data_IF_093438392866
#
_entry.id   IF_093438392866
#
_cell.length_a   1.000
_cell.length_b   1.000
_cell.length_c   1.000
_cell.angle_alpha   90.00
_cell.angle_beta   90.00
_cell.angle_gamma   90.00
#
_symmetry.space_group_name_H-M   'P 1'
#
loop_
_entity.id
_entity.type
_entity.pdbx_description
1 polymer ?
#
# COMPACT_ATOMS: atom_id res chain seq x y z
N UNK A 1 -6.46 -11.85 -8.80
CA UNK A 1 -6.39 -11.13 -7.65
C UNK A 1 -6.68 -9.60 -7.78
N UNK A 2 -7.64 -9.26 -7.20
CA UNK A 2 -8.44 -7.64 -7.03
C UNK A 2 -7.63 -7.02 -6.20
N UNK A 3 -7.32 -5.52 -6.48
CA UNK A 3 -7.17 -4.69 -5.36
C UNK A 3 -7.60 -3.66 -5.04
N UNK A 4 -8.30 -3.08 -4.08
CA UNK A 4 -9.46 -2.04 -4.06
C UNK A 4 -8.21 -1.04 -3.08
N UNK A 5 -8.45 0.34 -3.38
CA UNK A 5 -7.81 1.13 -2.59
C UNK A 5 -8.75 1.86 -2.00
N UNK A 6 -8.95 1.85 -0.71
CA UNK A 6 -10.09 2.20 0.24
C UNK A 6 -9.63 3.56 1.35
N UNK A 7 -8.58 4.15 0.81
CA UNK A 7 -8.37 5.47 1.24
C UNK A 7 -6.82 5.70 1.99
N UNK A 8 -5.95 6.58 1.92
CA UNK A 8 -4.77 6.60 3.05
C UNK A 8 -3.84 5.67 2.74
N UNK A 9 -3.38 4.72 3.56
CA UNK A 9 -2.62 3.39 3.15
C UNK A 9 -3.32 1.98 2.79
N UNK A 10 -5.05 2.61 3.14
CA UNK A 10 -5.71 1.13 3.37
C UNK A 10 -5.98 -0.02 1.92
N UNK A 11 -6.01 -1.06 1.89
CA UNK A 11 -6.48 -1.35 0.51
C UNK A 11 -7.05 -3.04 0.87
N UNK A 12 -7.94 -3.19 0.03
CA UNK A 12 -8.66 -4.39 -0.04
C UNK A 12 -7.97 -5.50 -0.86
N UNK A 13 -7.37 -6.35 -0.77
CA UNK A 13 -6.99 -7.60 -1.69
C UNK A 13 -7.95 -8.73 -1.47
N UNK A 14 -8.59 -9.41 -2.55
CA UNK A 14 -9.68 -10.51 -2.99
C UNK A 14 -9.08 -11.07 -4.47
N UNK A 15 -8.87 -12.68 -3.48
CA UNK A 15 -8.72 -14.07 -4.05
C UNK A 15 -9.93 -14.70 -4.09
N UNK A 16 -9.80 -15.35 -5.24
CA UNK A 16 -11.48 -17.09 -4.75
C UNK A 16 -12.24 -16.96 -3.99
N UNK A 17 -12.90 -15.53 -3.98
CA UNK A 17 -13.98 -14.97 -3.30
C UNK A 17 -13.56 -14.81 -1.79
N UNK A 18 -12.31 -14.50 -1.32
CA UNK A 18 -11.71 -14.46 0.22
C UNK A 18 -11.27 -13.18 0.09
N UNK A 19 -11.74 -11.83 1.13
CA UNK A 19 -11.01 -10.74 1.12
C UNK A 19 -10.23 -10.53 2.04
N UNK A 20 -9.02 -9.78 1.79
CA UNK A 20 -8.14 -9.29 3.37
C UNK A 20 -8.16 -7.79 3.43
N UNK A 21 -8.34 -7.16 4.63
CA UNK A 21 -7.92 -5.72 4.26
C UNK A 21 -6.01 -5.63 5.13
N UNK A 22 -5.95 -4.66 4.62
CA UNK A 22 -4.31 -4.00 5.20
C UNK A 22 -4.70 -2.86 5.50
N UNK A 23 -4.24 -2.24 6.92
CA UNK A 23 -4.21 -1.01 7.13
C UNK A 23 -5.48 -0.13 7.71
N UNK A 24 -6.09 -0.54 8.53
CA UNK A 24 -7.65 -0.24 8.66
C UNK A 24 -7.33 1.46 9.17
N UNK A 25 -7.79 2.40 8.41
CA UNK A 25 -7.90 3.65 9.79
C UNK A 25 -9.00 4.24 10.37
N UNK A 26 -9.04 4.80 11.00
CA UNK A 26 -9.86 5.22 12.28
C UNK A 26 -10.69 6.27 11.23
N UNK A 27 -9.99 7.35 11.53
CA UNK A 27 -10.33 8.75 10.73
C UNK A 27 -8.90 9.39 10.35
N UNK A 28 -9.16 9.89 9.17
CA UNK A 28 -7.89 10.20 8.39
C UNK A 28 -8.81 11.55 7.47
N UNK A 29 -7.75 12.91 7.19
CA UNK A 29 -8.45 14.02 7.09
C UNK A 29 -8.88 14.21 5.25
N UNK A 30 -10.47 14.49 5.59
CA UNK A 30 -11.17 14.54 3.76
C UNK A 30 -11.38 12.97 3.50
N UNK A 31 -11.12 12.03 4.04
CA UNK A 31 -11.49 10.34 4.19
C UNK A 31 -12.89 10.05 4.73
N UNK A 32 -14.13 9.34 4.25
CA UNK A 32 -15.10 8.83 4.87
C UNK A 32 -15.04 7.97 5.92
N UNK A 33 -15.64 7.81 7.04
CA UNK A 33 -15.24 6.88 7.39
C UNK A 33 -15.54 5.32 7.19
N UNK A 34 -14.06 4.54 7.15
CA UNK A 34 -14.07 3.15 6.77
C UNK A 34 -15.49 2.31 7.46
N UNK A 35 -15.81 1.30 6.76
CA UNK A 35 -16.50 0.41 6.99
C UNK A 35 -16.55 -0.78 5.58
N UNK A 36 -16.06 -1.60 6.26
CA UNK A 36 -15.34 -2.86 5.20
C UNK A 36 -15.87 -4.20 5.54
N UNK A 37 -16.27 -5.04 4.86
CA UNK A 37 -16.26 -6.67 5.26
C UNK A 37 -14.92 -7.52 4.76
N UNK A 38 -14.26 -8.29 5.60
CA UNK A 38 -12.87 -8.64 5.39
C UNK A 38 -12.92 -10.21 5.64
N UNK A 39 -12.56 -11.49 5.37
CA UNK A 39 -11.98 -12.35 6.10
C UNK A 39 -10.83 -12.64 7.12
N UNK A 40 -9.92 -11.43 6.36
CA UNK A 40 -8.80 -11.15 7.72
C UNK A 40 -8.58 -9.81 7.49
N UNK A 41 -7.84 -9.16 8.30
CA UNK A 41 -7.14 -7.83 8.54
C UNK A 41 -5.69 -8.13 8.66
N UNK A 42 -4.75 -7.37 7.92
CA UNK A 42 -3.45 -7.45 8.42
C UNK A 42 -3.20 -6.04 8.97
N UNK A 43 -1.68 -6.00 9.40
CA UNK A 43 -1.59 -4.03 10.19
C UNK A 43 -0.31 -3.91 9.96
N UNK A 44 0.28 -3.04 9.22
CA UNK A 44 1.80 -3.29 9.01
C UNK A 44 2.59 -2.20 10.40
N UNK A 45 1.63 -1.77 11.37
CA UNK A 45 2.13 -1.56 12.61
C UNK A 45 0.98 -0.39 13.24
N UNK A 46 1.08 -0.23 14.65
CA UNK A 46 -0.14 0.32 15.58
C UNK A 46 -0.02 1.77 15.99
N UNK A 47 -0.68 2.29 14.63
CA UNK A 47 -1.06 3.76 14.85
C UNK A 47 -2.50 4.01 14.54
N UNK A 48 -3.30 4.90 14.59
CA UNK A 48 -5.03 5.14 14.82
C UNK A 48 -5.16 5.19 13.22
N UNK A 49 -4.45 5.71 12.21
CA UNK A 49 -4.54 5.53 10.93
C UNK A 49 -4.40 4.21 9.98
N UNK A 50 -4.18 2.97 10.96
CA UNK A 50 -3.17 2.12 10.23
C UNK A 50 -4.39 1.05 10.93
N UNK A 51 -4.35 0.86 12.25
CA UNK A 51 -4.68 -0.45 13.22
C UNK A 51 -6.11 -0.57 13.90
N UNK A 52 -7.72 0.40 13.01
CA UNK A 52 -8.87 0.24 13.35
C UNK A 52 -9.23 -1.10 13.23
N UNK A 53 -9.47 -2.04 13.42
CA UNK A 53 -10.21 -3.19 13.24
C UNK A 53 -11.32 -3.30 13.73
N UNK A 54 -12.05 -2.27 14.26
CA UNK A 54 -13.84 -1.84 14.06
C UNK A 54 -14.65 -1.41 12.80
N UNK A 55 -13.49 -1.17 12.17
CA UNK A 55 -14.11 -0.53 10.94
C UNK A 55 -14.08 -2.00 9.88
N UNK A 56 -13.86 -3.24 10.46
CA UNK A 56 -13.42 -4.03 9.57
C UNK A 56 -14.78 -5.42 10.43
N UNK A 57 -15.88 -5.42 9.64
CA UNK A 57 -16.54 -6.39 9.47
C UNK A 57 -15.76 -7.93 9.25
N UNK A 58 -15.48 -8.63 10.25
CA UNK A 58 -14.87 -10.35 9.67
C UNK A 58 -15.90 -10.92 9.38
N UNK A 59 -15.83 -11.52 8.36
CA UNK A 59 -16.83 -12.51 7.54
C UNK A 59 -16.10 -13.93 7.72
N UNK A 60 -17.09 -15.11 8.40
CA UNK A 60 -16.13 -16.15 8.66
C UNK A 60 -16.64 -17.12 7.47
N UNK A 61 -15.43 -18.03 7.87
CA UNK A 61 -15.19 -19.00 7.02
C UNK A 61 -14.43 -18.74 5.33
N UNK A 62 -14.37 -19.40 4.77
CA UNK A 62 -13.36 -19.62 3.73
C UNK A 62 -12.31 -19.78 3.59
N UNK A 63 -11.43 -20.80 2.89
CA UNK A 63 -10.06 -20.92 3.18
C UNK A 63 -9.03 -19.58 2.18
N UNK A 64 -7.64 -19.89 2.64
CA UNK A 64 -7.37 -18.70 2.63
C UNK A 64 -6.42 -18.78 1.50
N UNK A 65 -7.00 -17.97 0.10
CA UNK A 65 -5.89 -18.43 -1.15
C UNK A 65 -4.68 -17.70 -1.00
N UNK A 66 -4.26 -17.00 -0.05
CA UNK A 66 -3.04 -16.23 0.32
C UNK A 66 -1.85 -17.16 0.97
N UNK A 67 -1.21 -17.01 0.57
CA UNK A 67 0.38 -16.96 1.22
C UNK A 67 0.76 -15.56 1.23
N UNK A 68 0.84 -15.48 2.77
CA UNK A 68 1.70 -14.23 3.27
C UNK A 68 2.83 -14.77 3.85
N UNK A 69 4.45 -13.57 3.66
CA UNK A 69 5.56 -13.60 4.23
C UNK A 69 5.11 -11.84 4.90
N UNK A 70 6.52 -11.78 5.98
CA UNK A 70 6.25 -10.42 6.22
C UNK A 70 7.90 -10.11 6.23
N UNK A 71 8.16 -9.11 6.80
CA UNK A 71 9.63 -8.78 7.34
C UNK A 71 9.27 -7.42 8.07
N UNK A 72 10.06 -6.95 8.71
CA UNK A 72 9.82 -6.46 9.75
C UNK A 72 11.64 -4.63 9.19
N UNK A 73 10.63 -3.57 9.36
CA UNK A 73 11.09 -2.14 9.30
C UNK A 73 11.27 -1.06 10.30
N UNK A 74 11.57 -0.28 9.79
CA UNK A 74 11.31 1.21 10.73
C UNK A 74 10.24 2.33 10.22
N UNK A 75 9.32 2.42 11.09
CA UNK A 75 8.59 4.02 10.46
C UNK A 75 9.47 5.45 10.65
N UNK A 76 10.75 5.04 10.26
CA UNK A 76 11.64 6.17 10.61
C UNK A 76 13.04 6.07 10.14
N UNK A 77 13.91 6.94 9.73
CA UNK A 77 15.16 6.75 9.70
C UNK A 77 15.82 6.24 10.56
N UNK A 78 15.50 6.72 11.97
CA UNK A 78 16.22 6.41 13.24
C UNK A 78 16.61 4.61 13.75
N UNK A 79 16.20 3.57 13.15
CA UNK A 79 15.95 2.55 13.27
C UNK A 79 14.58 2.44 14.37
N UNK A 80 13.45 2.84 14.22
CA UNK A 80 12.35 3.25 14.75
C UNK A 80 12.48 3.64 16.48
N UNK A 81 13.24 4.80 16.73
CA UNK A 81 13.46 5.29 17.49
C UNK A 81 12.75 6.63 18.04
N UNK A 82 11.94 6.88 16.66
CA UNK A 82 10.78 8.18 16.56
C UNK A 82 9.15 7.60 16.44
N UNK A 83 8.78 6.82 15.82
CA UNK A 83 7.70 6.20 15.76
C UNK A 83 7.81 4.59 15.45
N UNK A 84 8.21 4.00 15.72
CA UNK A 84 8.45 2.44 16.24
C UNK A 84 8.42 1.68 14.99
N UNK A 85 8.42 0.26 14.93
CA UNK A 85 8.68 -0.48 14.00
C UNK A 85 7.64 -0.47 12.90
N UNK A 86 7.87 -1.16 11.65
CA UNK A 86 6.60 -1.58 10.54
C UNK A 86 7.04 -2.58 10.16
N UNK A 87 6.30 -3.20 9.27
CA UNK A 87 6.06 -4.67 8.95
C UNK A 87 5.79 -4.38 7.45
N UNK A 88 6.49 -4.81 6.57
CA UNK A 88 6.19 -5.03 5.06
C UNK A 88 5.46 -6.46 4.54
N UNK A 89 4.47 -6.63 3.91
CA UNK A 89 3.72 -7.52 3.80
C UNK A 89 3.88 -7.72 2.53
N UNK A 90 3.79 -9.44 2.11
CA UNK A 90 3.91 -9.67 0.69
C UNK A 90 2.65 -10.82 0.90
N UNK A 91 1.94 -10.60 -0.18
CA UNK A 91 0.65 -11.94 -0.26
C UNK A 91 1.10 -12.40 -1.96
N UNK A 92 0.68 -13.48 -1.64
CA UNK A 92 0.91 -14.12 -2.98
C UNK A 92 -0.69 -14.83 -2.96
N UNK A 93 -1.19 -14.89 -4.03
CA UNK A 93 -2.21 -16.16 -4.82
C UNK A 93 -2.11 -15.86 -6.44
N UNK A 94 -2.97 -16.71 -7.12
CA UNK A 94 -2.99 -16.75 -8.53
C UNK A 94 -2.23 -16.29 -9.38
N UNK A 95 -0.77 -16.89 -9.12
CA UNK A 95 0.59 -16.91 -9.32
C UNK A 95 1.28 -15.13 -9.52
N UNK A 96 0.55 -14.75 -8.69
CA UNK A 96 0.54 -12.85 -8.41
C UNK A 96 1.02 -12.36 -7.27
N UNK A 97 2.11 -11.76 -6.92
CA UNK A 97 2.80 -10.98 -6.03
C UNK A 97 2.30 -9.68 -5.66
N UNK A 98 1.38 -9.30 -4.50
CA UNK A 98 0.97 -7.84 -4.01
C UNK A 98 2.43 -7.73 -2.86
N UNK A 99 2.86 -6.25 -2.95
CA UNK A 99 3.36 -6.33 -1.72
C UNK A 99 3.26 -4.54 -0.96
N UNK A 100 2.73 -5.23 0.21
CA UNK A 100 2.52 -3.16 1.11
C UNK A 100 3.46 -3.56 1.73
N UNK A 101 4.39 -2.24 1.78
CA UNK A 101 4.97 -1.44 2.63
C UNK A 101 5.05 -1.14 4.17
N UNK A 102 3.21 -0.44 4.30
CA UNK A 102 3.04 -0.08 5.33
C UNK A 102 3.28 1.70 5.57
N UNK A 103 3.98 1.90 6.47
CA UNK A 103 4.68 3.34 7.07
C UNK A 103 6.07 3.41 6.82
N UNK A 104 6.59 2.62 5.81
CA UNK A 104 8.47 2.48 5.07
C UNK A 104 8.91 3.97 5.87
N UNK A 105 9.60 3.87 6.72
CA UNK A 105 10.61 5.26 6.76
C UNK A 105 12.00 5.59 6.30
N UNK A 106 12.34 3.98 6.27
CA UNK A 106 13.91 4.13 6.13
C UNK A 106 13.83 3.28 5.20
N UNK A 107 15.27 2.57 4.63
CA UNK A 107 16.32 2.18 3.60
C UNK A 107 16.21 0.73 3.37
N UNK A 108 15.39 0.14 2.46
CA UNK A 108 15.60 -1.56 2.47
C UNK A 108 16.88 -1.52 2.29
N UNK A 109 17.27 -3.28 3.07
CA UNK A 109 18.86 -4.22 2.87
C UNK A 109 18.52 -4.66 1.28
N UNK A 110 19.61 -4.60 0.82
CA UNK A 110 19.19 -5.59 -0.62
C UNK A 110 18.82 -6.98 -0.32
N UNK A 111 18.70 -7.58 0.71
CA UNK A 111 18.46 -8.85 1.07
C UNK A 111 16.77 -8.75 0.99
N UNK A 112 16.08 -7.56 1.64
CA UNK A 112 14.67 -6.77 1.38
C UNK A 112 14.31 -6.94 0.08
N UNK A 113 15.33 -5.62 -0.78
CA UNK A 113 14.69 -5.95 -1.80
C UNK A 113 14.77 -6.82 -2.93
N UNK A 114 15.64 -7.91 -2.66
CA UNK A 114 15.43 -8.83 -3.49
C UNK A 114 14.37 -9.73 -3.33
N UNK A 115 13.43 -10.15 -1.98
CA UNK A 115 12.27 -10.89 -2.17
C UNK A 115 11.44 -10.04 -2.15
N UNK A 116 11.23 -8.63 -2.53
CA UNK A 116 10.20 -7.87 -3.59
C UNK A 116 10.32 -7.26 -4.48
N UNK A 117 11.88 -7.28 -5.54
CA UNK A 117 11.68 -7.20 -6.68
C UNK A 117 10.83 -7.88 -7.88
N UNK A 118 10.69 -7.23 -8.84
CA UNK A 118 9.40 -7.78 -9.93
C UNK A 118 8.18 -7.74 -9.10
N UNK A 119 7.79 -7.70 -8.02
CA UNK A 119 6.65 -8.00 -7.65
C UNK A 119 5.50 -7.20 -8.92
N UNK A 120 4.35 -8.46 -8.69
CA UNK A 120 3.20 -7.56 -9.83
C UNK A 120 2.42 -6.30 -9.25
N UNK A 121 1.82 -5.95 -8.27
CA UNK A 121 1.79 -4.83 -7.42
C UNK A 121 2.73 -4.17 -6.56
N UNK A 122 3.08 -3.10 -6.00
CA UNK A 122 4.10 -2.27 -5.12
C UNK A 122 2.99 -0.69 -4.28
N UNK A 123 2.38 -1.64 -3.11
CA UNK A 123 2.25 -0.47 -2.82
C UNK A 123 2.71 0.13 -1.50
N UNK A 124 3.04 1.57 -1.77
CA UNK A 124 4.18 2.20 -1.51
C UNK A 124 3.79 3.41 -0.77
N UNK A 125 4.14 4.25 0.38
CA UNK A 125 4.04 5.59 0.88
C UNK A 125 4.99 6.79 0.04
N UNK A 126 4.53 7.81 -0.27
CA UNK A 126 5.07 8.68 -1.04
C UNK A 126 5.02 10.06 -0.71
N UNK A 127 4.10 10.36 0.47
CA UNK A 127 3.86 11.59 0.69
C UNK A 127 5.35 12.19 1.97
N UNK A 128 5.82 11.28 2.39
CA UNK A 128 7.20 11.37 3.18
C UNK A 128 6.96 12.49 4.59
N UNK A 129 7.22 13.24 5.08
CA UNK A 129 6.95 13.41 6.45
C UNK A 129 6.87 12.82 7.86
N UNK A 130 6.30 11.64 7.59
CA UNK A 130 6.22 10.42 8.40
C UNK A 130 6.82 9.18 7.98
N UNK A 131 7.00 9.04 6.76
CA UNK A 131 7.45 7.92 5.91
C UNK A 131 8.87 8.50 4.86
N UNK A 132 9.06 7.59 3.57
CA UNK A 132 10.05 7.38 2.74
C UNK A 132 9.42 8.67 1.99
N UNK A 133 9.94 9.79 1.64
CA UNK A 133 9.61 10.97 0.61
C UNK A 133 9.34 10.46 -0.72
N UNK A 134 9.30 11.43 -1.84
CA UNK A 134 8.70 11.12 -3.21
C UNK A 134 10.00 10.65 -3.38
N UNK A 135 11.02 10.72 -3.37
CA UNK A 135 12.29 11.26 -4.06
C UNK A 135 12.95 9.50 -3.77
N UNK A 136 13.30 9.17 -2.58
CA UNK A 136 13.14 7.75 -1.93
C UNK A 136 12.30 7.09 -2.45
N UNK A 137 11.01 6.85 -2.83
CA UNK A 137 10.01 5.99 -3.21
C UNK A 137 10.04 5.81 -4.41
N UNK A 138 10.33 7.00 -5.68
CA UNK A 138 10.87 7.13 -6.80
C UNK A 138 12.26 6.49 -7.05
N UNK A 139 12.84 6.45 -6.28
CA UNK A 139 14.47 5.30 -6.78
C UNK A 139 14.37 4.18 -6.22
N UNK A 140 13.46 4.05 -5.18
CA UNK A 140 12.99 2.51 -4.65
C UNK A 140 12.14 1.77 -5.66
N UNK A 141 11.34 2.68 -6.68
CA UNK A 141 10.47 1.71 -7.79
C UNK A 141 11.19 1.30 -8.77
N UNK A 142 12.76 2.12 -9.24
CA UNK A 142 13.49 1.84 -10.33
C UNK A 142 14.26 0.83 -9.99
N UNK A 143 14.95 0.81 -8.31
CA UNK A 143 15.38 -0.41 -8.15
C UNK A 143 15.02 -1.73 -7.82
N UNK A 144 13.77 -1.73 -7.53
CA UNK A 144 12.74 -3.16 -7.35
C UNK A 144 12.28 -3.38 -8.93
N UNK A 145 11.58 -2.45 -9.51
CA UNK A 145 11.15 -2.66 -11.54
C UNK A 145 9.53 -3.51 -10.33
N UNK A 146 8.72 -2.91 -9.95
CA UNK A 146 7.40 -3.37 -9.97
C UNK A 146 6.55 -3.54 -10.98
N UNK A 147 5.79 -4.35 -11.89
CA UNK A 147 4.32 -3.79 -12.73
C UNK A 147 4.26 -3.21 -12.71
N UNK A 148 3.48 -3.05 -11.43
CA UNK A 148 2.26 -2.07 -11.02
C UNK A 148 2.80 -0.94 -9.52
N UNK A 149 2.98 -0.11 -9.64
CA UNK A 149 3.03 0.90 -8.84
C UNK A 149 1.71 1.62 -7.57
N UNK A 150 1.21 1.13 -6.81
CA UNK A 150 -0.02 2.13 -6.51
C UNK A 150 0.42 2.49 -5.08
N UNK A 151 0.39 4.06 -5.40
CA UNK A 151 1.04 5.61 -4.14
C UNK A 151 0.42 5.28 -3.52
N UNK A 152 0.37 5.17 -1.98
CA UNK A 152 -0.19 5.40 -0.97
C UNK A 152 0.60 6.43 -0.20
N UNK A 153 -0.72 6.85 1.25
CA UNK A 153 0.13 7.70 2.08
C UNK A 153 0.31 9.48 1.59
N UNK A 154 -0.25 10.33 0.90
CA UNK A 154 -0.24 11.25 0.10
C UNK A 154 -1.49 12.25 -0.02
N UNK A 155 -1.71 13.12 0.09
CA UNK A 155 -2.39 14.22 0.42
C UNK A 155 -2.90 14.55 -1.27
N UNK A 156 -3.94 14.37 -1.50
CA UNK A 156 -5.27 14.71 -3.11
C UNK A 156 -6.04 15.69 -2.26
N UNK A 157 -5.63 17.38 -2.53
CA UNK A 157 -6.66 18.05 -2.27
C UNK A 157 -7.20 17.99 -0.89
N UNK A 158 -8.34 18.15 -0.19
CA UNK A 158 -8.40 17.98 1.40
C UNK A 158 -8.37 16.18 2.05
N UNK A 159 -7.62 15.20 1.25
CA UNK A 159 -7.87 13.99 1.90
C UNK A 159 -6.23 13.95 1.68
N UNK A 160 -5.49 13.31 3.39
CA UNK A 160 -4.75 13.06 3.43
C UNK A 160 -4.46 13.93 4.33
N UNK A 161 -2.99 13.91 5.40
CA UNK A 161 -2.90 14.73 5.92
C UNK A 161 -1.84 16.19 5.70
N UNK A 162 -2.39 17.60 6.23
CA UNK A 162 -2.01 18.43 5.89
C UNK A 162 -0.62 18.79 5.07
N UNK A 163 0.39 18.04 6.41
CA UNK A 163 1.90 17.63 6.19
C UNK A 163 2.32 17.13 5.03
N UNK A 164 1.93 16.22 4.14
CA UNK A 164 2.00 14.88 3.37
C UNK A 164 2.05 16.00 1.92
N UNK A 165 3.40 15.70 1.37
CA UNK A 165 3.25 16.26 -0.01
C UNK A 165 2.45 15.49 -1.06
N UNK A 166 2.24 15.92 -1.79
CA UNK A 166 1.25 15.35 -2.93
C UNK A 166 1.51 14.67 -3.91
N UNK A 167 0.48 13.41 -4.28
CA UNK A 167 0.87 12.68 -5.66
C UNK A 167 1.28 12.88 -6.79
N UNK A 168 1.28 14.23 -7.32
CA UNK A 168 1.70 14.75 -8.43
C UNK A 168 3.30 15.02 -8.21
N UNK A 169 4.10 15.56 -6.87
CA UNK A 169 5.52 15.30 -6.67
C UNK A 169 6.00 14.50 -7.05
N UNK A 170 5.25 12.94 -6.63
CA UNK A 170 5.95 11.64 -6.94
C UNK A 170 5.48 11.58 -7.99
N UNK A 171 4.46 11.69 -8.97
CA UNK A 171 4.52 11.68 -10.39
C UNK A 171 5.51 12.17 -11.15
N UNK A 172 6.08 13.74 -10.51
CA UNK A 172 6.79 14.28 -11.53
C UNK A 172 8.56 13.56 -11.54
N UNK A 173 8.00 12.58 -10.33
CA UNK A 173 9.78 11.78 -9.96
C UNK A 173 9.67 10.73 -11.19
N UNK A 174 8.82 9.91 -12.20
CA UNK A 174 8.72 8.86 -11.99
C UNK A 174 8.58 9.50 -13.82
N UNK A 175 8.88 10.56 -14.16
CA UNK A 175 8.10 10.99 -15.63
C UNK A 175 8.06 9.86 -17.19
N UNK A 176 9.77 8.84 -17.04
CA UNK A 176 9.23 7.44 -17.80
C UNK A 176 8.08 6.38 -17.42
N UNK A 177 7.58 7.00 -16.83
CA UNK A 177 6.59 5.41 -16.13
C UNK A 177 5.10 6.02 -16.53
N UNK A 178 4.29 4.87 -17.29
CA UNK A 178 3.38 5.34 -17.80
C UNK A 178 2.44 5.34 -16.15
N UNK A 179 1.54 6.08 -16.80
CA UNK A 179 0.72 6.55 -15.60
C UNK A 179 -1.14 5.88 -15.54
N UNK A 180 -1.52 5.16 -15.16
CA UNK A 180 -3.11 4.55 -15.46
C UNK A 180 -3.80 5.18 -14.40
N UNK A 181 -5.01 6.23 -14.85
CA UNK A 181 -5.82 6.46 -13.81
C UNK A 181 -7.10 5.99 -14.05
N UNK A 182 -7.42 4.84 -12.76
CA UNK A 182 -8.62 4.25 -13.02
C UNK A 182 -10.35 4.83 -12.90
N UNK A 183 -10.78 4.71 -13.69
CA UNK A 183 -11.98 5.03 -13.94
C UNK A 183 -13.37 3.76 -12.78
N UNK A 184 -13.15 2.80 -12.64
CA UNK A 184 -13.31 1.85 -11.11
C UNK A 184 -12.28 2.06 -10.21
N UNK A 185 -12.91 1.56 -8.91
CA UNK A 185 -12.50 1.66 -7.57
C UNK A 185 -11.68 0.34 -7.19
N UNK A 186 -11.47 -0.80 -8.44
CA UNK A 186 -11.04 -2.22 -8.73
C UNK A 186 -9.99 -2.46 -9.33
N UNK A 187 -8.99 -2.85 -9.51
CA UNK A 187 -7.53 -3.17 -10.54
C UNK A 187 -7.90 -4.57 -10.29
N UNK A 188 -7.78 -5.38 -11.57
CA UNK A 188 -7.78 -6.32 -11.62
C UNK A 188 -6.24 -6.80 -11.99
N UNK A 189 -5.24 -7.14 -11.21
CA UNK A 189 -4.12 -7.38 -11.33
C UNK A 189 -4.10 -8.49 -12.32
N UNK A 190 -5.01 -9.76 -12.11
CA UNK A 190 -4.50 -10.68 -13.52
C UNK A 190 -4.24 -9.85 -14.94
N UNK A 191 -4.63 -8.82 -15.38
CA UNK A 191 -4.99 -7.97 -16.59
C UNK A 191 -3.05 -7.89 -16.91
N UNK A 192 -3.13 -8.75 -18.05
CA UNK A 192 -1.54 -8.65 -18.59
C UNK A 192 -1.48 -7.37 -19.68
N UNK A 193 -0.29 -7.11 -19.83
CA UNK A 193 0.21 -5.75 -20.70
C UNK A 193 0.15 -4.39 -19.82
N UNK A 194 0.00 -4.57 -18.88
CA UNK A 194 -0.10 -2.99 -18.08
C UNK A 194 1.06 -3.00 -17.22
N UNK A 195 1.70 -1.90 -17.50
CA UNK A 195 2.77 -1.50 -16.53
C UNK A 195 2.71 -0.16 -16.36
N UNK A 196 2.98 0.50 -14.48
CA UNK A 196 3.42 1.90 -14.63
C UNK A 196 2.63 2.07 -13.17
N UNK A 197 2.32 3.49 -13.20
CA UNK A 197 1.99 4.07 -12.13
C UNK A 197 0.10 4.03 -12.01
N UNK A 198 -0.41 3.16 -10.86
CA UNK A 198 -2.02 2.70 -11.13
C UNK A 198 -2.99 3.85 -10.34
N UNK A 199 -3.31 5.29 -10.35
CA UNK A 199 -4.25 6.19 -9.79
C UNK A 199 -5.30 5.41 -9.73
N UNK A 200 -5.78 5.23 -8.16
CA UNK A 200 -7.60 5.24 -7.96
C UNK A 200 -7.90 6.12 -8.25
N UNK A 201 -9.35 6.28 -7.83
CA UNK A 201 -10.45 7.49 -8.11
C UNK A 201 -10.19 7.78 -6.44
N UNK A 202 -11.37 9.01 -6.77
CA UNK A 202 -10.79 9.87 -5.13
C UNK A 202 -12.42 9.02 -4.58
N UNK A 203 -12.04 9.06 -3.20
CA UNK A 203 -12.69 8.07 -2.07
C UNK A 203 -13.77 8.88 -1.16
#
# INVERSE_FOLDING_TARGET
MYITWLGHSCFRLESAGYGLVIDPYRVVAGYPPLRVEANAVYISHHHFDHDCLEAVTLLPGGENPFTVETFSTFHDDCQGALRGDNTVHIFRAEGMTAVHLGDLGCALTAAQEEKISGCDALMLPVGGTYTIDAAAAAELVRRLHPRLVLPMHFRRGEQGFPELTTLEDFLSRLPEQPVHRLTGETLDLTSKGTSGVVIFPRR
#
